data_IF_980360837676
#
_entry.id   IF_980360837676
#
_cell.length_a   1.000
_cell.length_b   1.000
_cell.length_c   1.000
_cell.angle_alpha   90.00
_cell.angle_beta   90.00
_cell.angle_gamma   90.00
#
_symmetry.space_group_name_H-M   'P 1'
#
loop_
_entity.id
_entity.type
_entity.pdbx_description
1 polymer ?
#
# COMPACT_ATOMS: atom_id res chain seq x y z
N UNK A 1 10.86 -13.16 52.03
CA UNK A 1 10.71 -13.25 50.68
C UNK A 1 9.29 -12.51 50.39
N UNK A 2 9.29 -11.30 49.93
CA UNK A 2 8.17 -10.27 50.10
C UNK A 2 8.85 -9.54 48.37
N UNK A 3 10.29 -9.86 48.40
CA UNK A 3 10.76 -8.65 47.26
C UNK A 3 11.51 -9.64 46.01
N UNK A 4 10.86 -10.62 46.23
CA UNK A 4 11.42 -11.57 44.86
C UNK A 4 9.96 -11.62 44.05
N UNK A 5 9.15 -11.97 43.59
CA UNK A 5 7.82 -11.57 43.48
C UNK A 5 7.29 -10.33 42.51
N UNK A 6 7.68 -9.63 42.77
CA UNK A 6 7.61 -8.16 42.54
C UNK A 6 8.58 -8.06 40.72
N UNK A 7 9.50 -8.75 40.48
CA UNK A 7 10.27 -8.98 39.32
C UNK A 7 9.59 -10.35 38.35
N UNK A 8 9.54 -10.89 39.28
CA UNK A 8 8.45 -12.04 38.20
C UNK A 8 7.26 -11.69 37.53
N UNK A 9 6.55 -10.37 38.09
CA UNK A 9 5.13 -9.94 37.31
C UNK A 9 5.41 -8.94 36.24
N UNK A 10 6.77 -7.79 36.24
CA UNK A 10 7.09 -7.55 35.18
C UNK A 10 8.00 -7.94 34.13
N UNK A 11 8.74 -9.59 34.59
CA UNK A 11 8.90 -9.96 33.27
C UNK A 11 8.18 -11.22 32.76
N UNK A 12 7.10 -10.93 33.09
CA UNK A 12 5.95 -11.37 32.29
C UNK A 12 5.04 -10.95 31.74
N UNK A 13 4.84 -9.49 31.74
CA UNK A 13 4.07 -8.73 30.71
C UNK A 13 4.88 -8.82 29.52
N UNK A 14 6.49 -8.77 29.49
CA UNK A 14 7.19 -8.92 28.35
C UNK A 14 7.06 -9.85 27.63
N UNK A 15 6.79 -10.92 28.39
CA UNK A 15 6.36 -12.31 27.43
C UNK A 15 4.85 -12.80 26.81
N UNK A 16 4.00 -11.66 27.13
CA UNK A 16 2.92 -11.66 26.02
C UNK A 16 2.73 -11.46 24.82
N UNK A 17 3.89 -11.06 24.07
CA UNK A 17 4.28 -11.22 22.72
C UNK A 17 4.19 -12.62 22.13
N UNK A 18 3.22 -13.42 22.45
CA UNK A 18 2.60 -14.12 21.67
C UNK A 18 1.65 -13.65 20.56
N UNK A 19 2.59 -12.86 19.17
CA UNK A 19 1.77 -12.64 18.37
C UNK A 19 0.34 -12.42 17.92
N UNK A 20 -0.40 -11.20 18.64
CA UNK A 20 -1.19 -10.95 18.65
C UNK A 20 -1.07 -10.26 16.70
N UNK A 21 -1.80 -10.48 15.71
CA UNK A 21 -1.78 -10.03 14.68
C UNK A 21 -2.82 -8.88 14.75
N UNK A 22 -2.34 -7.39 14.89
CA UNK A 22 -3.23 -6.43 14.69
C UNK A 22 -4.47 -7.00 13.76
N UNK A 23 -5.86 -5.74 14.12
CA UNK A 23 -6.30 -5.55 12.89
C UNK A 23 -5.85 -5.15 11.63
N UNK A 24 -4.96 -4.55 11.41
CA UNK A 24 -4.09 -3.79 10.19
C UNK A 24 -3.74 -5.08 9.53
N UNK A 25 -2.92 -5.95 10.21
CA UNK A 25 -2.21 -7.31 9.50
C UNK A 25 -3.19 -8.30 9.06
N UNK A 26 -4.69 -8.19 10.21
CA UNK A 26 -5.65 -8.89 9.81
C UNK A 26 -5.93 -8.51 8.38
N UNK A 27 -6.63 -6.80 8.14
CA UNK A 27 -7.14 -6.84 6.90
C UNK A 27 -6.23 -6.87 6.10
N UNK A 28 -4.94 -6.38 5.86
CA UNK A 28 -3.46 -6.55 4.83
C UNK A 28 -3.34 -8.05 4.23
N UNK A 29 -3.59 -9.12 5.40
CA UNK A 29 -3.79 -10.44 5.05
C UNK A 29 -4.85 -10.98 4.47
N UNK A 30 -6.42 -10.51 4.28
CA UNK A 30 -7.51 -10.70 3.61
C UNK A 30 -7.36 -10.12 2.59
N UNK A 31 -6.87 -8.54 2.33
CA UNK A 31 -6.60 -7.89 1.00
C UNK A 31 -5.67 -8.79 0.03
N UNK A 32 -4.43 -9.46 0.74
CA UNK A 32 -3.91 -9.94 -0.01
C UNK A 32 -3.86 -11.56 -0.76
N UNK A 33 -4.83 -11.78 -0.44
CA UNK A 33 -5.67 -13.22 -0.25
C UNK A 33 -6.87 -12.29 -1.51
N UNK A 34 -7.68 -11.44 -1.54
CA UNK A 34 -8.78 -10.84 -2.04
C UNK A 34 -8.25 -10.51 -3.51
N UNK A 35 -6.09 -9.98 -3.60
CA UNK A 35 -5.73 -9.94 -4.77
C UNK A 35 -5.83 -11.11 -5.32
N UNK A 36 -5.34 -12.40 -4.89
CA UNK A 36 -4.86 -13.39 -5.73
C UNK A 36 -6.29 -14.33 -5.84
N UNK A 37 -7.41 -13.68 -5.20
CA UNK A 37 -8.90 -14.15 -5.60
C UNK A 37 -9.44 -13.62 -6.91
N UNK A 38 -9.03 -12.23 -7.20
CA UNK A 38 -9.31 -11.49 -8.42
C UNK A 38 -10.40 -10.37 -7.93
N UNK A 39 -10.68 -10.28 -6.40
CA UNK A 39 -11.71 -9.56 -5.99
C UNK A 39 -11.31 -7.80 -6.15
N UNK A 40 -11.26 -7.85 -7.01
CA UNK A 40 -10.98 -6.39 -7.20
C UNK A 40 -11.99 -5.07 -6.60
N UNK A 41 -13.20 -5.49 -6.30
CA UNK A 41 -13.67 -4.25 -5.26
C UNK A 41 -13.96 -4.16 -3.88
N UNK A 42 -13.40 -5.53 -3.35
CA UNK A 42 -13.10 -6.00 -2.14
C UNK A 42 -11.68 -5.44 -1.56
N UNK A 43 -10.44 -5.66 -2.43
CA UNK A 43 -9.71 -4.79 -2.54
C UNK A 43 -9.54 -3.58 -2.33
N UNK A 44 -10.16 -2.83 -3.31
CA UNK A 44 -10.30 -1.11 -3.75
C UNK A 44 -10.88 -0.93 -1.81
N UNK A 45 -11.88 -1.45 -1.39
CA UNK A 45 -12.77 -1.07 -0.04
C UNK A 45 -11.86 -1.25 0.95
N UNK A 46 -10.77 -2.30 1.54
CA UNK A 46 -10.25 -2.99 2.22
C UNK A 46 -8.81 -1.94 2.23
N UNK A 47 -8.37 -1.08 1.07
CA UNK A 47 -7.24 -0.80 0.80
C UNK A 47 -7.39 0.78 1.43
N UNK A 48 -8.56 1.23 0.82
CA UNK A 48 -9.35 2.89 1.00
C UNK A 48 -9.86 3.03 2.86
N UNK A 49 -9.87 2.21 3.31
CA UNK A 49 -10.43 1.74 5.13
C UNK A 49 -8.60 2.00 5.11
N UNK A 50 -7.63 1.25 4.74
CA UNK A 50 -6.68 1.05 5.64
C UNK A 50 -5.52 2.37 4.99
N UNK A 51 -5.94 3.00 4.47
CA UNK A 51 -5.05 4.49 3.93
C UNK A 51 -5.66 5.28 4.93
N UNK A 52 -6.93 5.44 5.36
CA UNK A 52 -7.70 6.14 6.18
C UNK A 52 -6.65 6.51 7.60
N UNK A 53 -6.23 5.45 7.90
CA UNK A 53 -5.46 5.47 8.85
C UNK A 53 -4.22 5.05 8.90
N UNK A 54 -3.50 5.31 7.53
CA UNK A 54 -2.16 4.82 7.23
C UNK A 54 -0.64 5.57 8.45
N UNK A 55 -1.13 6.51 8.78
CA UNK A 55 -0.01 7.21 9.53
C UNK A 55 0.31 6.31 11.17
N UNK A 56 -0.45 5.55 11.29
CA UNK A 56 -0.71 4.62 12.29
C UNK A 56 -0.23 3.24 11.82
N UNK A 57 -0.08 3.07 10.39
CA UNK A 57 0.09 1.73 10.24
C UNK A 57 1.71 1.56 9.94
N UNK A 58 2.28 0.22 10.56
CA UNK A 58 3.31 -0.21 10.49
C UNK A 58 4.06 -0.37 8.93
N UNK A 59 5.58 -0.59 8.69
CA UNK A 59 6.46 -0.82 7.65
C UNK A 59 5.39 -1.62 6.54
N UNK A 60 5.34 -2.92 7.41
CA UNK A 60 5.01 -4.05 6.69
C UNK A 60 3.04 -3.32 5.83
N UNK A 61 2.50 -2.97 6.66
CA UNK A 61 1.19 -3.26 6.41
C UNK A 61 1.29 -1.87 5.20
N UNK A 62 2.04 -0.74 5.00
CA UNK A 62 1.96 0.47 4.28
C UNK A 62 2.93 0.00 2.76
N UNK A 63 3.46 -1.49 3.57
CA UNK A 63 4.10 -2.09 1.84
C UNK A 63 3.01 -2.66 1.36
N UNK A 64 2.49 -3.51 1.89
CA UNK A 64 0.68 -4.21 1.37
C UNK A 64 0.07 -3.33 1.36
N UNK A 65 0.20 -2.10 1.53
CA UNK A 65 -0.83 -1.11 1.17
C UNK A 65 -0.63 -0.89 -0.76
N UNK A 66 0.80 -0.37 -0.50
CA UNK A 66 1.48 0.00 -1.77
C UNK A 66 1.50 -0.87 -2.63
N UNK A 67 1.37 -2.10 -2.63
CA UNK A 67 1.14 -2.92 -3.76
C UNK A 67 -0.22 -3.27 -3.90
N UNK A 68 -1.20 -3.15 -3.21
CA UNK A 68 -2.47 -3.28 -3.25
C UNK A 68 -3.19 -1.63 -4.04
N UNK A 69 -2.99 -0.74 -3.86
CA UNK A 69 -2.52 0.34 -5.30
C UNK A 69 -2.39 0.07 -5.97
N UNK A 70 -0.99 -0.60 -6.22
CA UNK A 70 -0.64 -0.88 -7.47
C UNK A 70 -1.00 -1.77 -8.38
N UNK A 71 -1.50 -2.56 -7.29
CA UNK A 71 -2.55 -3.81 -8.02
C UNK A 71 -4.12 -3.21 -8.74
N UNK A 72 -4.66 -2.50 -7.77
CA UNK A 72 -5.76 -1.65 -8.33
C UNK A 72 -5.40 -0.89 -9.89
N UNK A 73 -4.84 -0.01 -9.81
CA UNK A 73 -4.62 0.77 -11.10
C UNK A 73 -3.67 -0.02 -12.13
N UNK A 74 -3.07 -0.91 -12.00
CA UNK A 74 -3.39 -1.86 -12.91
C UNK A 74 -4.39 -3.13 -13.39
N UNK A 75 -4.99 -2.87 -12.69
CA UNK A 75 -6.82 -3.42 -13.20
C UNK A 75 -7.45 -2.21 -13.25
N UNK A 76 -7.37 -1.13 -12.95
CA UNK A 76 -8.07 0.12 -13.83
C UNK A 76 -7.42 0.13 -15.40
N UNK A 77 -6.21 0.50 -15.23
CA UNK A 77 -5.63 0.69 -16.31
C UNK A 77 -5.77 -0.52 -17.76
N UNK A 78 -6.42 -1.87 -17.49
CA UNK A 78 -6.36 -2.74 -18.17
C UNK A 78 -8.19 -3.52 -18.12
N UNK A 79 -8.39 -2.66 -17.58
CA UNK A 79 -10.47 -3.08 -17.99
C UNK A 79 -11.82 -2.37 -17.67
N UNK A 80 -11.38 -1.23 -17.06
CA UNK A 80 -12.01 0.11 -16.56
C UNK A 80 -11.85 1.59 -17.11
N UNK A 81 -10.67 1.30 -17.08
CA UNK A 81 -10.29 3.19 -18.17
C UNK A 81 -11.10 3.96 -17.71
N UNK A 82 -11.25 3.92 -16.15
CA UNK A 82 -11.16 5.10 -15.57
C UNK A 82 -10.29 5.55 -15.28
N UNK A 83 -9.62 6.91 -15.63
CA UNK A 83 -8.52 8.04 -15.45
C UNK A 83 -8.75 8.73 -14.25
N UNK A 84 -9.76 8.38 -13.52
CA UNK A 84 -10.05 9.29 -11.96
C UNK A 84 -9.12 7.91 -10.93
N UNK A 85 -9.93 6.83 -10.78
CA UNK A 85 -9.43 5.96 -10.14
C UNK A 85 -7.65 5.20 -10.28
N UNK A 86 -7.58 5.68 -11.57
CA UNK A 86 -6.38 5.41 -11.93
C UNK A 86 -4.95 6.04 -11.39
N UNK A 87 -5.37 7.93 -11.41
CA UNK A 87 -4.69 8.62 -10.82
C UNK A 87 -4.77 8.43 -9.35
N UNK A 88 -6.29 8.10 -9.05
CA UNK A 88 -6.13 8.05 -7.33
C UNK A 88 -5.11 6.85 -6.85
N UNK A 89 -5.27 5.84 -7.46
CA UNK A 89 -4.68 4.42 -7.20
C UNK A 89 -2.74 4.30 -7.22
N UNK A 90 -2.43 5.35 -8.68
CA UNK A 90 -0.96 5.16 -8.70
C UNK A 90 -0.60 6.25 -7.54
N UNK A 91 -1.39 7.39 -7.56
CA UNK A 91 -0.38 8.62 -6.25
C UNK A 91 -0.57 7.58 -4.67
N UNK A 92 -1.79 7.05 -4.17
CA UNK A 92 -1.88 6.60 -3.07
C UNK A 92 -0.62 5.55 -2.85
N UNK A 93 -0.56 4.45 -4.13
CA UNK A 93 0.69 3.51 -4.24
C UNK A 93 2.30 4.29 -4.11
N UNK A 94 2.24 5.65 -4.47
CA UNK A 94 3.48 5.95 -4.33
C UNK A 94 3.40 6.35 -3.15
N UNK A 95 2.15 7.38 -2.20
CA UNK A 95 2.58 8.02 -0.91
C UNK A 95 2.69 6.54 -0.08
N UNK A 96 2.04 5.32 0.14
CA UNK A 96 2.69 4.40 0.75
C UNK A 96 3.87 4.14 0.33
N UNK A 97 4.59 3.58 -0.39
CA UNK A 97 5.89 3.37 -1.12
C UNK A 97 6.95 4.53 -0.76
N UNK A 98 6.70 5.62 -0.64
CA UNK A 98 7.55 6.87 -0.48
C UNK A 98 7.48 6.97 1.26
N UNK A 99 6.37 6.48 2.00
CA UNK A 99 6.22 6.59 3.75
C UNK A 99 6.97 5.34 3.94
N UNK A 100 7.11 3.99 3.15
CA UNK A 100 8.33 2.97 3.54
C UNK A 100 9.31 3.46 3.26
N UNK A 101 10.35 4.01 2.21
CA UNK A 101 11.33 4.53 2.01
C UNK A 101 11.67 5.29 2.93
N UNK A 102 10.99 6.49 3.16
CA UNK A 102 11.22 7.49 4.62
C UNK A 102 11.33 7.38 5.95
N UNK A 103 10.78 5.75 5.83
CA UNK A 103 11.05 5.13 7.34
C UNK A 103 12.73 4.55 7.44
N UNK A 104 12.48 4.02 6.86
CA UNK A 104 13.70 3.04 6.72
C UNK A 104 14.26 2.48 5.20
N UNK A 105 15.04 3.16 4.55
CA UNK A 105 15.20 2.49 3.10
C UNK A 105 15.69 1.51 3.07
N UNK A 106 16.66 0.76 4.06
CA UNK A 106 17.47 -0.47 3.97
C UNK A 106 16.31 -1.58 4.49
N UNK A 107 15.15 -1.37 5.12
CA UNK A 107 14.43 -2.30 5.14
C UNK A 107 13.21 -2.11 4.56
N UNK A 108 12.92 -1.24 3.57
CA UNK A 108 12.03 -0.99 2.60
C UNK A 108 12.58 -1.71 1.60
N UNK A 109 13.64 -1.88 0.88
CA UNK A 109 14.43 -2.43 -0.11
C UNK A 109 14.21 -4.00 0.41
N UNK A 110 14.53 -4.30 1.55
CA UNK A 110 14.30 -5.99 1.72
C UNK A 110 12.71 -6.44 1.42
N UNK A 111 11.91 -5.26 2.54
CA UNK A 111 10.41 -6.21 2.42
C UNK A 111 10.15 -6.20 0.64
N UNK A 112 10.30 -5.00 0.41
CA UNK A 112 9.67 -5.18 -1.30
C UNK A 112 10.26 -6.27 -1.87
N UNK A 113 11.86 -6.94 -1.86
CA UNK A 113 12.52 -8.01 -2.38
C UNK A 113 12.14 -9.40 -2.25
N UNK A 114 11.16 -9.54 -0.42
CA UNK A 114 11.24 -10.56 -0.65
C UNK A 114 9.47 -10.79 -0.38
N UNK A 115 8.89 -9.69 -0.89
CA UNK A 115 7.66 -9.75 -1.53
C UNK A 115 7.45 -9.74 -3.14
N UNK A 116 8.45 -9.72 -3.35
CA UNK A 116 8.78 -9.62 -5.41
C UNK A 116 8.36 -8.57 -5.85
N UNK A 117 8.40 -7.45 -5.34
CA UNK A 117 8.06 -6.35 -5.75
C UNK A 117 9.01 -5.16 -5.59
N UNK A 118 10.47 -5.73 -6.02
CA UNK A 118 11.91 -4.71 -6.00
C UNK A 118 11.31 -3.53 -7.13
N UNK A 119 10.77 -4.14 -8.47
CA UNK A 119 10.47 -3.15 -9.44
C UNK A 119 9.22 -2.05 -8.98
N UNK A 120 8.69 -2.03 -8.04
CA UNK A 120 7.18 -1.39 -7.56
C UNK A 120 7.56 0.29 -8.05
N UNK A 121 8.78 0.84 -7.39
CA UNK A 121 9.15 1.84 -7.50
C UNK A 121 8.74 2.37 -8.97
N UNK A 122 9.56 1.56 -9.76
CA UNK A 122 10.05 1.88 -11.09
C UNK A 122 8.55 2.01 -12.15
N UNK A 123 7.45 1.01 -11.70
CA UNK A 123 6.53 0.70 -12.23
C UNK A 123 5.62 1.66 -12.30
N UNK A 124 5.49 2.15 -10.71
CA UNK A 124 4.64 3.23 -10.38
C UNK A 124 5.15 4.07 -11.21
N UNK A 125 6.30 4.93 -11.11
CA UNK A 125 6.79 6.01 -12.00
C UNK A 125 6.74 6.09 -13.50
N UNK A 126 6.52 4.87 -14.27
CA UNK A 126 6.67 4.55 -15.71
C UNK A 126 4.49 4.69 -15.29
N UNK A 127 3.94 4.05 -14.75
CA UNK A 127 2.60 4.33 -15.05
C UNK A 127 2.10 6.09 -14.88
N UNK A 128 2.77 6.60 -13.47
CA UNK A 128 2.53 8.11 -13.33
C UNK A 128 3.18 8.99 -14.79
N UNK A 129 4.33 8.85 -15.74
CA UNK A 129 4.74 9.29 -16.39
C UNK A 129 3.47 8.94 -17.90
N UNK A 130 2.94 7.82 -17.99
CA UNK A 130 2.29 7.89 -19.14
C UNK A 130 0.83 8.20 -18.90
N UNK A 131 0.25 7.77 -17.49
CA UNK A 131 -0.84 8.58 -17.25
C UNK A 131 -0.80 9.85 -17.63
N UNK A 132 0.38 11.00 -17.11
CA UNK A 132 0.11 12.42 -17.63
C UNK A 132 0.36 12.69 -18.91
N UNK A 133 1.26 11.75 -19.86
CA UNK A 133 1.04 11.90 -21.29
C UNK A 133 -0.31 11.72 -21.93
N UNK A 134 -1.12 11.08 -21.21
CA UNK A 134 -2.08 11.12 -21.85
C UNK A 134 -2.98 12.55 -21.22
N UNK A 135 -2.89 12.55 -20.08
CA UNK A 135 -3.90 13.99 -19.98
C UNK A 135 -3.62 14.75 -20.66
N UNK A 136 -1.92 14.88 -20.99
CA UNK A 136 -1.55 16.45 -21.74
C UNK A 136 -2.09 16.34 -23.01
N UNK A 137 -2.09 15.26 -23.70
CA UNK A 137 -2.69 14.69 -25.58
C UNK A 137 -4.18 15.34 -25.04
N UNK A 138 -5.15 14.62 -24.08
CA UNK A 138 -5.95 15.21 -24.13
C UNK A 138 -6.27 16.47 -24.26
N UNK A 139 -5.55 17.21 -22.92
CA UNK A 139 -5.99 18.85 -22.93
C UNK A 139 -5.45 19.93 -24.25
N UNK A 140 -4.54 19.17 -25.05
CA UNK A 140 -3.89 19.64 -26.37
C UNK A 140 -4.84 19.41 -27.60
N UNK A 141 -6.04 18.24 -27.46
CA UNK A 141 -7.10 18.00 -28.62
C UNK A 141 -8.28 19.07 -28.09
N UNK A 142 -8.38 19.08 -26.59
CA UNK A 142 -9.69 20.39 -26.19
C UNK A 142 -9.17 22.00 -26.12
N UNK A 143 -7.79 22.20 -26.70
CA UNK A 143 -7.44 23.42 -26.83
C UNK A 143 -7.19 23.71 -28.47
N UNK A 144 -7.36 22.51 -29.23
CA UNK A 144 -7.04 22.61 -30.46
C UNK A 144 -8.75 23.01 -31.23
N UNK A 145 -9.58 22.23 -30.18
CA UNK A 145 -10.98 22.10 -30.69
C UNK A 145 -11.48 23.42 -30.12
N UNK A 146 -11.23 24.56 -29.48
CA UNK A 146 -11.49 25.89 -28.98
C UNK A 146 -11.01 26.82 -29.32
N UNK A 147 -10.03 26.35 -30.08
CA UNK A 147 -9.27 27.52 -31.16
C UNK A 147 -9.72 27.68 -32.83
#
# INVERSE_FOLDING_TARGET
>A
MKKILSILSMLAVCLLMASCQTDADKACSEMAKNMKDGKVDAVAKTAAELYSQKDDLSIDNLSDLAIAFHYLAQKESSGRNDATYLSDYIEKSLDCYMAVYSDDADKAEKIFKEKNQAQLGNDLTRMKKQLKQLQDAEQAIIDQLNS
#
